data_IF_967416676098
#
_entry.id   IF_967416676098
#
_cell.length_a   1.000
_cell.length_b   1.000
_cell.length_c   1.000
_cell.angle_alpha   90.00
_cell.angle_beta   90.00
_cell.angle_gamma   90.00
#
_symmetry.space_group_name_H-M   'P 1'
#
loop_
_entity.id
_entity.type
_entity.pdbx_description
1 polymer ?
2 non-polymer ?
3 non-polymer ?
4 water ?
#
# COMPACT_ATOMS: atom_id res chain seq x y z
N UNK A 15 12.85 -28.24 21.69
CA UNK A 15 13.28 -26.84 21.74
C UNK A 15 13.88 -26.39 20.41
N UNK A 16 13.84 -25.08 20.18
CA UNK A 16 14.45 -24.47 19.00
C UNK A 16 15.34 -23.35 19.52
N UNK A 17 16.65 -23.59 19.50
CA UNK A 17 17.64 -22.64 19.99
C UNK A 17 18.50 -22.05 18.89
N UNK A 18 18.04 -22.09 17.63
CA UNK A 18 18.88 -21.63 16.53
C UNK A 18 19.22 -20.15 16.69
N UNK A 19 18.20 -19.31 16.81
CA UNK A 19 18.44 -17.88 16.76
C UNK A 19 19.07 -17.34 18.04
N UNK A 20 19.06 -18.11 19.13
CA UNK A 20 19.66 -17.62 20.37
C UNK A 20 21.18 -17.54 20.26
N UNK A 21 21.80 -18.36 19.41
CA UNK A 21 23.26 -18.48 19.36
C UNK A 21 23.77 -17.82 18.07
N UNK A 22 23.88 -16.48 18.11
CA UNK A 22 24.49 -15.70 17.05
C UNK A 22 24.69 -14.26 17.54
N UNK A 23 25.93 -13.77 17.51
CA UNK A 23 26.25 -12.47 18.07
C UNK A 23 26.57 -11.42 17.02
N UNK A 24 26.35 -11.74 15.75
CA UNK A 24 26.54 -10.77 14.68
C UNK A 24 25.29 -10.74 13.82
N UNK A 25 25.13 -9.63 13.12
CA UNK A 25 23.97 -9.47 12.26
C UNK A 25 23.20 -8.23 12.63
N UNK A 26 22.55 -7.61 11.66
CA UNK A 26 21.74 -6.42 11.90
C UNK A 26 20.41 -6.60 11.16
N UNK A 27 19.35 -5.98 11.69
CA UNK A 27 17.99 -6.28 11.25
C UNK A 27 17.22 -4.97 11.15
N UNK A 28 16.51 -4.78 10.05
CA UNK A 28 15.80 -3.54 9.81
C UNK A 28 14.37 -3.86 9.40
N UNK A 29 13.45 -2.98 9.82
CA UNK A 29 12.08 -3.03 9.34
C UNK A 29 12.01 -2.34 7.99
N UNK A 30 11.31 -2.97 7.05
CA UNK A 30 11.02 -2.36 5.75
C UNK A 30 9.51 -2.16 5.67
N UNK A 31 9.07 -0.90 5.53
CA UNK A 31 7.66 -0.55 5.40
C UNK A 31 7.42 -0.07 3.98
N UNK A 32 6.57 -0.76 3.22
CA UNK A 32 6.27 -0.42 1.84
C UNK A 32 4.83 0.04 1.73
N UNK A 33 4.59 1.09 0.93
CA UNK A 33 3.21 1.45 0.62
C UNK A 33 2.61 0.57 -0.47
N UNK A 34 3.42 -0.21 -1.18
CA UNK A 34 2.99 -0.81 -2.45
C UNK A 34 3.09 -2.32 -2.40
N UNK A 35 1.94 -2.99 -2.60
CA UNK A 35 1.96 -4.44 -2.80
C UNK A 35 2.69 -4.79 -4.09
N UNK A 36 2.62 -3.92 -5.10
CA UNK A 36 3.33 -4.15 -6.35
C UNK A 36 4.84 -4.24 -6.13
N UNK A 37 5.39 -3.29 -5.36
CA UNK A 37 6.81 -3.32 -5.07
C UNK A 37 7.23 -4.60 -4.37
N UNK A 38 6.43 -5.08 -3.41
CA UNK A 38 6.72 -6.37 -2.77
C UNK A 38 6.79 -7.48 -3.82
N UNK A 39 5.79 -7.53 -4.70
CA UNK A 39 5.78 -8.58 -5.74
C UNK A 39 7.02 -8.49 -6.63
N UNK A 40 7.36 -7.27 -7.06
CA UNK A 40 8.55 -7.08 -7.88
C UNK A 40 9.81 -7.53 -7.14
N UNK A 41 9.88 -7.20 -5.85
CA UNK A 41 11.05 -7.57 -5.06
C UNK A 41 11.20 -9.08 -4.97
N UNK A 42 10.10 -9.80 -4.77
CA UNK A 42 10.16 -11.25 -4.66
C UNK A 42 10.55 -11.85 -6.02
N UNK A 43 9.98 -11.31 -7.09
CA UNK A 43 10.24 -11.84 -8.43
C UNK A 43 11.70 -11.66 -8.84
N UNK A 44 12.29 -10.51 -8.53
CA UNK A 44 13.59 -10.15 -9.07
C UNK A 44 14.69 -10.04 -8.02
N UNK A 45 14.37 -10.24 -6.74
CA UNK A 45 15.36 -10.21 -5.66
C UNK A 45 16.12 -8.89 -5.64
N UNK A 46 15.37 -7.79 -5.64
CA UNK A 46 15.92 -6.44 -5.56
C UNK A 46 15.00 -5.60 -4.67
N UNK A 47 15.54 -4.48 -4.18
CA UNK A 47 14.76 -3.52 -3.41
C UNK A 47 15.35 -2.13 -3.60
N UNK A 48 14.57 -1.13 -3.17
CA UNK A 48 15.03 0.24 -3.13
C UNK A 48 14.24 0.94 -2.04
N UNK A 49 14.92 1.75 -1.23
CA UNK A 49 14.28 2.53 -0.18
C UNK A 49 14.35 4.01 -0.55
N UNK A 50 13.98 4.86 0.40
CA UNK A 50 14.18 6.29 0.21
C UNK A 50 15.67 6.61 0.19
N UNK A 51 15.99 7.86 -0.12
CA UNK A 51 17.39 8.29 -0.10
C UNK A 51 18.03 8.01 1.27
N UNK A 52 17.39 8.47 2.34
CA UNK A 52 17.99 8.28 3.65
C UNK A 52 17.87 6.82 4.11
N UNK A 53 16.85 6.09 3.66
CA UNK A 53 16.78 4.67 3.96
C UNK A 53 17.89 3.88 3.30
N UNK A 54 18.11 4.12 2.01
CA UNK A 54 19.21 3.48 1.29
C UNK A 54 20.56 3.75 1.95
N UNK A 55 20.80 4.99 2.38
CA UNK A 55 22.08 5.29 3.02
C UNK A 55 22.25 4.50 4.33
N UNK A 56 21.18 4.38 5.11
CA UNK A 56 21.26 3.64 6.36
C UNK A 56 21.57 2.16 6.10
N UNK A 57 20.86 1.56 5.15
CA UNK A 57 21.07 0.15 4.86
C UNK A 57 22.44 -0.08 4.25
N UNK A 58 22.85 0.79 3.32
CA UNK A 58 24.16 0.67 2.69
C UNK A 58 25.26 0.71 3.75
N UNK A 59 25.14 1.63 4.71
CA UNK A 59 26.14 1.74 5.76
C UNK A 59 26.20 0.48 6.59
N UNK A 60 25.03 -0.12 6.87
CA UNK A 60 25.01 -1.35 7.66
C UNK A 60 25.61 -2.52 6.89
N UNK A 61 25.23 -2.67 5.61
CA UNK A 61 25.76 -3.78 4.83
C UNK A 61 27.27 -3.69 4.70
N UNK A 62 27.78 -2.49 4.47
CA UNK A 62 29.20 -2.32 4.19
C UNK A 62 30.05 -2.59 5.44
N UNK A 63 29.58 -2.13 6.61
CA UNK A 63 30.34 -2.36 7.83
C UNK A 63 30.23 -3.80 8.32
N UNK A 64 29.21 -4.56 7.90
CA UNK A 64 29.17 -5.97 8.24
C UNK A 64 30.33 -6.73 7.60
N UNK A 65 30.79 -6.26 6.43
CA UNK A 65 31.86 -6.87 5.65
C UNK A 65 31.73 -8.39 5.61
N UNK A 66 30.50 -8.88 5.43
CA UNK A 66 30.27 -10.29 5.22
C UNK A 66 30.37 -11.17 6.44
N UNK A 67 30.53 -10.62 7.64
CA UNK A 67 30.67 -11.45 8.84
C UNK A 67 29.33 -11.76 9.49
N UNK A 68 28.22 -11.52 8.80
CA UNK A 68 26.91 -11.80 9.32
C UNK A 68 25.85 -11.11 8.46
N UNK A 69 24.60 -11.53 8.58
CA UNK A 69 23.58 -11.06 7.65
C UNK A 69 23.02 -9.70 8.03
N UNK A 70 22.48 -9.01 7.02
CA UNK A 70 21.56 -7.90 7.21
C UNK A 70 20.19 -8.42 6.83
N UNK A 71 19.29 -8.52 7.80
CA UNK A 71 17.96 -9.04 7.55
C UNK A 71 16.98 -7.88 7.41
N UNK A 72 16.03 -8.03 6.48
CA UNK A 72 14.97 -7.06 6.23
C UNK A 72 13.65 -7.73 6.55
N UNK A 73 12.89 -7.12 7.46
CA UNK A 73 11.57 -7.60 7.85
C UNK A 73 10.54 -6.75 7.15
N UNK A 74 9.80 -7.33 6.19
CA UNK A 74 8.95 -6.55 5.27
C UNK A 74 7.52 -6.47 5.78
N UNK A 75 6.88 -5.31 5.58
CA UNK A 75 5.50 -5.13 5.99
C UNK A 75 4.88 -4.02 5.15
N UNK A 76 3.69 -4.26 4.63
CA UNK A 76 2.99 -3.24 3.85
C UNK A 76 2.21 -2.32 4.80
N UNK A 77 2.44 -1.02 4.67
CA UNK A 77 1.74 -0.03 5.48
C UNK A 77 0.24 -0.27 5.47
N UNK A 78 -0.35 -0.41 6.66
CA UNK A 78 -1.78 -0.62 6.78
C UNK A 78 -2.24 -2.06 6.68
N UNK A 79 -1.37 -2.99 6.30
CA UNK A 79 -1.80 -4.36 6.06
C UNK A 79 -2.11 -5.12 7.34
N UNK A 80 -1.56 -4.71 8.47
CA UNK A 80 -1.76 -5.45 9.70
C UNK A 80 -0.91 -6.69 9.86
N UNK A 81 0.05 -6.94 8.96
CA UNK A 81 0.90 -8.11 9.08
C UNK A 81 2.23 -7.86 8.41
N UNK A 82 3.23 -8.63 8.83
CA UNK A 82 4.46 -8.76 8.08
C UNK A 82 4.28 -9.78 6.97
N UNK A 83 4.92 -9.54 5.84
CA UNK A 83 4.75 -10.39 4.68
C UNK A 83 6.00 -11.20 4.35
N UNK A 84 7.09 -11.03 5.08
CA UNK A 84 8.21 -11.91 4.88
C UNK A 84 9.53 -11.33 5.33
N UNK A 85 10.59 -12.03 4.94
CA UNK A 85 11.95 -11.76 5.40
C UNK A 85 12.89 -11.95 4.23
N UNK A 86 13.81 -11.02 4.05
CA UNK A 86 14.83 -11.12 3.03
C UNK A 86 16.17 -10.74 3.65
N UNK A 87 17.23 -11.20 3.01
CA UNK A 87 18.58 -10.80 3.37
C UNK A 87 19.11 -9.83 2.33
N UNK A 88 19.73 -8.76 2.80
CA UNK A 88 20.42 -7.85 1.91
C UNK A 88 21.64 -8.54 1.31
N UNK A 89 21.82 -8.44 -0.01
CA UNK A 89 22.84 -9.22 -0.71
C UNK A 89 23.76 -8.40 -1.58
N UNK A 90 23.74 -7.07 -1.45
CA UNK A 90 24.67 -6.21 -2.17
C UNK A 90 24.59 -4.83 -1.53
N UNK A 91 25.65 -4.05 -1.75
CA UNK A 91 25.57 -2.63 -1.44
C UNK A 91 24.60 -1.94 -2.39
N UNK A 92 24.34 -0.65 -2.11
CA UNK A 92 23.38 0.13 -2.87
C UNK A 92 24.05 0.71 -4.10
N UNK A 93 23.46 0.45 -5.26
CA UNK A 93 23.84 1.10 -6.50
C UNK A 93 22.90 2.27 -6.71
N UNK A 94 23.43 3.48 -6.70
CA UNK A 94 22.57 4.65 -6.64
C UNK A 94 22.19 5.21 -8.02
N UNK A 95 22.79 4.73 -9.09
CA UNK A 95 22.52 5.27 -10.42
C UNK A 95 22.01 4.12 -11.29
N UNK A 96 20.71 3.84 -11.21
CA UNK A 96 20.08 2.78 -12.00
C UNK A 96 18.88 3.36 -12.72
N UNK A 97 18.20 2.50 -13.47
CA UNK A 97 17.04 2.93 -14.26
C UNK A 97 15.91 3.41 -13.35
N UNK A 98 15.44 4.63 -13.61
CA UNK A 98 14.36 5.21 -12.83
C UNK A 98 13.02 4.58 -13.22
N UNK A 99 12.03 4.75 -12.34
CA UNK A 99 10.67 4.38 -12.69
C UNK A 99 10.33 2.90 -12.62
N UNK A 100 11.15 2.06 -11.99
CA UNK A 100 10.79 0.65 -11.92
C UNK A 100 9.86 0.34 -10.75
N UNK A 101 9.71 1.25 -9.79
CA UNK A 101 8.97 1.02 -8.56
C UNK A 101 7.66 1.79 -8.56
N UNK A 102 7.05 1.91 -7.38
CA UNK A 102 5.82 2.66 -7.13
C UNK A 102 6.04 4.15 -7.34
N UNK A 103 6.78 4.75 -6.40
CA UNK A 103 7.32 6.09 -6.60
C UNK A 103 8.25 6.05 -7.81
N UNK A 104 7.97 6.92 -8.79
CA UNK A 104 8.79 6.91 -10.00
C UNK A 104 10.12 7.62 -9.83
N UNK A 105 10.29 8.40 -8.76
CA UNK A 105 11.53 9.12 -8.54
C UNK A 105 12.62 8.26 -7.90
N UNK A 106 12.26 7.10 -7.35
CA UNK A 106 13.19 6.36 -6.52
C UNK A 106 14.48 6.04 -7.27
N UNK A 107 15.60 6.33 -6.61
CA UNK A 107 16.92 6.31 -7.23
C UNK A 107 17.75 5.23 -6.54
N UNK A 108 17.91 4.10 -7.22
CA UNK A 108 18.81 3.11 -6.69
C UNK A 108 18.25 1.73 -6.65
N UNK A 109 19.11 0.78 -6.27
CA UNK A 109 18.76 -0.63 -6.31
C UNK A 109 19.80 -1.35 -5.47
N UNK A 110 19.36 -2.31 -4.67
CA UNK A 110 20.29 -3.27 -4.11
C UNK A 110 19.68 -4.64 -4.20
N UNK A 111 20.56 -5.64 -4.20
CA UNK A 111 20.13 -7.03 -4.28
C UNK A 111 19.66 -7.50 -2.92
N UNK A 112 18.61 -8.31 -2.92
CA UNK A 112 18.18 -9.03 -1.73
C UNK A 112 18.02 -10.50 -2.11
N UNK A 113 17.87 -11.33 -1.09
CA UNK A 113 17.47 -12.73 -1.27
C UNK A 113 16.33 -12.99 -0.30
N UNK A 114 15.13 -13.23 -0.83
CA UNK A 114 13.98 -13.46 0.01
C UNK A 114 14.09 -14.82 0.70
N UNK A 115 13.91 -14.81 2.01
CA UNK A 115 14.11 -15.96 2.87
C UNK A 115 12.81 -16.64 3.20
N UNK A 116 11.83 -15.86 3.62
CA UNK A 116 10.53 -16.31 4.07
C UNK A 116 9.50 -15.42 3.41
N UNK A 117 8.53 -16.03 2.72
CA UNK A 117 7.39 -15.29 2.21
C UNK A 117 6.16 -15.92 2.83
N UNK A 118 5.61 -15.27 3.85
CA UNK A 118 4.41 -15.70 4.55
C UNK A 118 3.90 -14.54 5.38
N UNK A 119 2.58 -14.43 5.49
CA UNK A 119 1.99 -13.37 6.29
C UNK A 119 2.04 -13.73 7.76
N UNK A 120 2.53 -12.80 8.58
CA UNK A 120 2.61 -12.98 10.03
C UNK A 120 1.85 -11.84 10.67
N UNK A 121 0.68 -12.10 11.25
CA UNK A 121 -0.14 -11.00 11.79
C UNK A 121 0.60 -10.21 12.84
N UNK A 122 0.22 -8.93 12.96
CA UNK A 122 0.84 -8.05 13.94
C UNK A 122 0.56 -8.47 15.38
N UNK A 123 -0.51 -9.24 15.60
CA UNK A 123 -0.79 -9.73 16.94
C UNK A 123 0.30 -10.68 17.42
N UNK A 124 0.88 -11.47 16.52
CA UNK A 124 1.97 -12.37 16.89
C UNK A 124 3.22 -11.61 17.34
N UNK A 125 3.36 -10.34 16.96
CA UNK A 125 4.57 -9.59 17.19
C UNK A 125 4.42 -8.33 18.02
N UNK A 126 3.19 -7.87 18.30
CA UNK A 126 3.02 -6.55 18.92
C UNK A 126 3.58 -6.47 20.33
N UNK A 127 3.85 -7.61 20.99
CA UNK A 127 4.39 -7.54 22.34
C UNK A 127 5.90 -7.28 22.37
N UNK A 128 6.61 -7.48 21.26
CA UNK A 128 8.03 -7.17 21.20
C UNK A 128 8.21 -5.66 21.01
N UNK A 129 8.96 -5.03 21.91
CA UNK A 129 9.11 -3.58 21.90
C UNK A 129 10.57 -3.20 21.67
N UNK A 130 10.77 -2.02 21.08
CA UNK A 130 12.07 -1.57 20.61
C UNK A 130 12.60 -0.51 21.57
N UNK A 131 13.66 -0.85 22.32
CA UNK A 131 14.19 0.13 23.28
C UNK A 131 14.89 1.29 22.60
N UNK A 132 15.24 1.16 21.31
CA UNK A 132 15.84 2.26 20.57
C UNK A 132 14.81 3.13 19.87
N UNK A 133 13.52 2.79 19.97
CA UNK A 133 12.41 3.54 19.41
C UNK A 133 11.32 3.74 20.45
N UNK A 134 11.73 4.21 21.64
CA UNK A 134 10.82 4.65 22.70
C UNK A 134 9.90 3.54 23.21
N UNK A 135 10.39 2.30 23.18
CA UNK A 135 9.65 1.12 23.66
C UNK A 135 8.34 0.93 22.92
N UNK A 136 8.24 1.44 21.68
CA UNK A 136 7.07 1.18 20.86
C UNK A 136 7.11 -0.24 20.31
N UNK A 137 5.95 -0.89 20.16
CA UNK A 137 5.93 -2.21 19.54
C UNK A 137 6.66 -2.21 18.20
N UNK A 138 7.36 -3.31 17.92
CA UNK A 138 8.07 -3.47 16.65
C UNK A 138 7.10 -3.32 15.48
N UNK A 139 5.81 -3.61 15.70
CA UNK A 139 4.76 -3.47 14.70
C UNK A 139 4.34 -2.02 14.44
N UNK A 140 4.90 -1.06 15.18
CA UNK A 140 4.59 0.34 14.99
C UNK A 140 5.80 1.13 14.48
N UNK A 141 6.69 0.46 13.75
CA UNK A 141 7.92 1.05 13.28
C UNK A 141 7.72 1.75 11.93
N UNK A 142 8.62 2.66 11.63
CA UNK A 142 8.70 3.30 10.32
C UNK A 142 9.75 2.60 9.46
N UNK A 143 9.81 3.03 8.19
CA UNK A 143 10.70 2.39 7.24
C UNK A 143 12.17 2.55 7.65
N UNK A 144 12.91 1.45 7.56
CA UNK A 144 14.32 1.27 7.93
C UNK A 144 14.60 1.55 9.41
N UNK A 145 13.60 1.47 10.27
CA UNK A 145 13.82 1.33 11.70
C UNK A 145 14.73 0.13 11.99
N UNK A 146 15.87 0.36 12.64
CA UNK A 146 16.69 -0.79 13.00
C UNK A 146 16.14 -1.48 14.26
N UNK A 147 16.34 -2.78 14.35
CA UNK A 147 15.86 -3.62 15.45
C UNK A 147 17.07 -4.10 16.24
N UNK A 148 17.11 -3.91 17.55
CA UNK A 148 18.25 -4.43 18.32
C UNK A 148 18.33 -5.94 18.18
N UNK A 149 19.55 -6.46 18.08
CA UNK A 149 19.73 -7.87 17.74
C UNK A 149 18.97 -8.78 18.70
N UNK A 150 18.95 -8.45 19.99
CA UNK A 150 18.31 -9.37 20.92
C UNK A 150 16.79 -9.41 20.71
N UNK A 151 16.17 -8.31 20.30
CA UNK A 151 14.76 -8.33 19.94
C UNK A 151 14.54 -8.96 18.57
N UNK A 152 15.47 -8.72 17.64
CA UNK A 152 15.38 -9.35 16.33
C UNK A 152 15.35 -10.86 16.42
N UNK A 153 16.16 -11.45 17.32
CA UNK A 153 16.11 -12.90 17.49
C UNK A 153 14.71 -13.36 17.84
N UNK A 154 14.02 -12.60 18.69
CA UNK A 154 12.66 -12.95 19.10
C UNK A 154 11.68 -12.84 17.94
N UNK A 155 11.82 -11.80 17.13
CA UNK A 155 10.95 -11.63 15.96
C UNK A 155 11.16 -12.78 14.98
N UNK A 156 12.42 -13.10 14.68
CA UNK A 156 12.72 -14.14 13.69
C UNK A 156 12.18 -15.50 14.14
N UNK A 157 12.27 -15.80 15.44
CA UNK A 157 11.76 -17.07 15.91
C UNK A 157 10.25 -17.15 15.76
N UNK A 158 9.55 -16.06 16.03
CA UNK A 158 8.09 -16.04 15.86
C UNK A 158 7.71 -16.18 14.40
N UNK A 159 8.41 -15.48 13.50
CA UNK A 159 8.09 -15.58 12.09
C UNK A 159 8.36 -17.01 11.59
N UNK A 160 9.45 -17.61 12.05
CA UNK A 160 9.83 -18.92 11.53
C UNK A 160 8.93 -20.04 12.04
N UNK A 161 8.19 -19.83 13.13
CA UNK A 161 7.38 -20.88 13.71
C UNK A 161 5.88 -20.61 13.59
N UNK A 162 5.48 -19.54 12.90
CA UNK A 162 4.06 -19.25 12.70
C UNK A 162 3.49 -20.09 11.56
N UNK A 163 2.25 -20.56 11.73
CA UNK A 163 1.62 -21.41 10.73
C UNK A 163 0.16 -21.03 10.48
N UNK B 16 -18.47 25.40 -13.31
CA UNK B 16 -17.47 24.99 -14.29
C UNK B 16 -18.14 24.09 -15.32
N UNK B 17 -17.38 23.64 -16.32
CA UNK B 17 -17.97 22.79 -17.36
C UNK B 17 -18.22 21.38 -16.89
N UNK B 18 -17.65 20.98 -15.75
CA UNK B 18 -17.65 19.60 -15.32
C UNK B 18 -18.53 19.43 -14.08
N UNK B 19 -19.38 18.39 -14.10
CA UNK B 19 -20.20 17.97 -12.97
C UNK B 19 -21.11 19.09 -12.46
N UNK B 20 -21.51 19.99 -13.35
CA UNK B 20 -22.37 21.10 -12.95
C UNK B 20 -23.70 20.59 -12.40
N UNK B 21 -24.36 19.67 -13.13
CA UNK B 21 -25.62 19.09 -12.70
C UNK B 21 -25.38 17.62 -12.36
N UNK B 22 -25.42 17.31 -11.07
CA UNK B 22 -25.28 15.96 -10.54
C UNK B 22 -26.06 15.90 -9.24
N UNK B 23 -27.37 16.16 -9.35
CA UNK B 23 -28.20 16.46 -8.19
C UNK B 23 -28.19 15.34 -7.17
N UNK B 24 -28.41 14.10 -7.59
CA UNK B 24 -28.44 12.98 -6.68
C UNK B 24 -27.10 12.25 -6.72
N UNK B 25 -27.04 11.10 -6.08
CA UNK B 25 -25.87 10.27 -6.23
C UNK B 25 -24.80 10.56 -5.20
N UNK B 26 -23.82 9.66 -5.16
CA UNK B 26 -22.93 9.54 -4.02
C UNK B 26 -21.53 9.27 -4.53
N UNK B 27 -20.55 9.58 -3.69
CA UNK B 27 -19.15 9.59 -4.11
C UNK B 27 -18.33 8.93 -3.01
N UNK B 28 -17.44 8.00 -3.39
CA UNK B 28 -16.64 7.27 -2.43
C UNK B 28 -15.18 7.36 -2.81
N UNK B 29 -14.32 7.29 -1.79
CA UNK B 29 -12.87 7.21 -1.98
C UNK B 29 -12.51 5.75 -2.21
N UNK B 30 -11.66 5.50 -3.21
CA UNK B 30 -11.06 4.19 -3.43
C UNK B 30 -9.57 4.33 -3.17
N UNK B 31 -9.02 3.53 -2.27
CA UNK B 31 -7.60 3.52 -2.02
C UNK B 31 -7.06 2.16 -2.39
N UNK B 32 -5.98 2.13 -3.16
CA UNK B 32 -5.42 0.87 -3.63
C UNK B 32 -3.97 0.74 -3.20
N UNK B 33 -3.58 -0.47 -2.80
CA UNK B 33 -2.17 -0.79 -2.57
C UNK B 33 -1.46 -1.24 -3.83
N UNK B 34 -2.13 -1.19 -4.98
CA UNK B 34 -1.58 -1.76 -6.20
C UNK B 34 -1.89 -0.84 -7.37
N UNK B 35 -0.84 -0.22 -7.92
CA UNK B 35 -1.00 0.53 -9.16
C UNK B 35 -1.30 -0.39 -10.33
N UNK B 36 -0.78 -1.63 -10.31
CA UNK B 36 -1.08 -2.59 -11.37
C UNK B 36 -2.58 -2.89 -11.42
N UNK B 37 -3.22 -3.03 -10.26
CA UNK B 37 -4.67 -3.27 -10.24
C UNK B 37 -5.44 -2.08 -10.82
N UNK B 38 -5.00 -0.87 -10.51
CA UNK B 38 -5.61 0.31 -11.13
C UNK B 38 -5.51 0.21 -12.65
N UNK B 39 -4.32 -0.13 -13.15
CA UNK B 39 -4.14 -0.20 -14.59
C UNK B 39 -5.06 -1.25 -15.20
N UNK B 40 -5.24 -2.37 -14.51
CA UNK B 40 -6.14 -3.40 -14.99
C UNK B 40 -7.58 -2.91 -14.94
N UNK B 41 -7.93 -2.17 -13.90
CA UNK B 41 -9.26 -1.55 -13.82
C UNK B 41 -9.50 -0.60 -14.99
N UNK B 42 -8.48 0.17 -15.36
CA UNK B 42 -8.66 1.11 -16.46
C UNK B 42 -8.82 0.36 -17.77
N UNK B 43 -8.07 -0.74 -17.94
CA UNK B 43 -8.13 -1.49 -19.19
C UNK B 43 -9.47 -2.20 -19.35
N UNK B 44 -9.97 -2.83 -18.29
CA UNK B 44 -11.14 -3.70 -18.39
C UNK B 44 -12.38 -3.13 -17.72
N UNK B 45 -12.32 -1.91 -17.19
CA UNK B 45 -13.51 -1.24 -16.63
C UNK B 45 -14.21 -2.09 -15.57
N UNK B 46 -13.43 -2.58 -14.61
CA UNK B 46 -13.93 -3.39 -13.51
C UNK B 46 -13.13 -3.03 -12.27
N UNK B 47 -13.70 -3.34 -11.11
CA UNK B 47 -13.00 -3.13 -9.85
C UNK B 47 -13.49 -4.18 -8.85
N UNK B 48 -12.76 -4.29 -7.74
CA UNK B 48 -13.18 -5.09 -6.61
C UNK B 48 -12.62 -4.44 -5.36
N UNK B 49 -13.41 -4.40 -4.29
CA UNK B 49 -12.95 -3.86 -3.02
C UNK B 49 -12.81 -4.99 -2.02
N UNK B 50 -12.62 -4.64 -0.75
CA UNK B 50 -12.69 -5.62 0.32
C UNK B 50 -14.14 -6.12 0.45
N UNK B 51 -14.33 -7.11 1.32
CA UNK B 51 -15.68 -7.61 1.55
C UNK B 51 -16.58 -6.50 2.09
N UNK B 52 -16.13 -5.80 3.13
CA UNK B 52 -16.94 -4.73 3.70
C UNK B 52 -17.06 -3.55 2.74
N UNK B 53 -16.04 -3.29 1.93
CA UNK B 53 -16.13 -2.19 0.98
C UNK B 53 -17.07 -2.49 -0.17
N UNK B 54 -17.01 -3.72 -0.69
CA UNK B 54 -17.99 -4.15 -1.69
C UNK B 54 -19.41 -3.97 -1.17
N UNK B 55 -19.67 -4.42 0.05
CA UNK B 55 -21.01 -4.33 0.61
C UNK B 55 -21.48 -2.89 0.72
N UNK B 56 -20.60 -1.99 1.16
CA UNK B 56 -20.94 -0.58 1.25
C UNK B 56 -21.26 0.00 -0.12
N UNK B 57 -20.40 -0.30 -1.12
CA UNK B 57 -20.63 0.22 -2.46
C UNK B 57 -21.84 -0.43 -3.09
N UNK B 58 -22.05 -1.72 -2.80
CA UNK B 58 -23.22 -2.43 -3.32
C UNK B 58 -24.51 -1.77 -2.84
N UNK B 59 -24.59 -1.49 -1.54
CA UNK B 59 -25.78 -0.88 -0.98
C UNK B 59 -26.05 0.49 -1.58
N UNK B 60 -25.00 1.28 -1.81
CA UNK B 60 -25.19 2.60 -2.41
C UNK B 60 -25.71 2.49 -3.84
N UNK B 61 -25.05 1.67 -4.68
CA UNK B 61 -25.47 1.55 -6.07
C UNK B 61 -26.92 1.07 -6.17
N UNK B 62 -27.30 0.13 -5.32
CA UNK B 62 -28.63 -0.45 -5.39
C UNK B 62 -29.69 0.51 -4.87
N UNK B 63 -29.41 1.19 -3.75
CA UNK B 63 -30.38 2.16 -3.22
C UNK B 63 -30.52 3.35 -4.14
N UNK B 64 -29.50 3.63 -4.97
CA UNK B 64 -29.61 4.70 -5.94
C UNK B 64 -30.63 4.36 -7.02
N UNK B 65 -30.67 3.09 -7.44
CA UNK B 65 -31.65 2.59 -8.41
C UNK B 65 -31.75 3.49 -9.63
N UNK B 66 -30.59 3.78 -10.24
CA UNK B 66 -30.53 4.56 -11.46
C UNK B 66 -30.82 6.03 -11.32
N UNK B 67 -31.27 6.51 -10.14
CA UNK B 67 -31.64 7.91 -9.98
C UNK B 67 -30.46 8.85 -10.12
N UNK B 68 -29.23 8.38 -9.90
CA UNK B 68 -28.07 9.22 -10.00
C UNK B 68 -26.80 8.41 -10.07
N UNK B 69 -25.65 9.09 -10.20
CA UNK B 69 -24.38 8.36 -10.34
C UNK B 69 -23.70 8.06 -9.02
N UNK B 70 -23.05 6.90 -8.94
CA UNK B 70 -22.11 6.59 -7.86
C UNK B 70 -20.72 6.80 -8.44
N UNK B 71 -20.00 7.80 -7.91
CA UNK B 71 -18.66 8.10 -8.40
C UNK B 71 -17.60 7.56 -7.44
N UNK B 72 -16.44 7.23 -8.00
CA UNK B 72 -15.31 6.65 -7.26
C UNK B 72 -14.08 7.49 -7.53
N UNK B 73 -13.45 7.99 -6.46
CA UNK B 73 -12.25 8.82 -6.57
C UNK B 73 -11.07 7.94 -6.19
N UNK B 74 -10.24 7.58 -7.17
CA UNK B 74 -9.19 6.60 -6.94
C UNK B 74 -7.90 7.26 -6.49
N UNK B 75 -7.17 6.57 -5.62
CA UNK B 75 -5.88 7.07 -5.16
C UNK B 75 -5.02 5.88 -4.73
N UNK B 76 -3.78 5.82 -5.22
CA UNK B 76 -2.85 4.76 -4.81
C UNK B 76 -2.20 5.15 -3.48
N UNK B 77 -2.28 4.25 -2.50
CA UNK B 77 -1.70 4.49 -1.18
C UNK B 77 -0.24 4.93 -1.28
N UNK B 78 0.09 6.00 -0.57
CA UNK B 78 1.45 6.50 -0.54
C UNK B 78 1.90 7.27 -1.77
N UNK B 79 1.05 7.42 -2.79
CA UNK B 79 1.45 8.10 -4.02
C UNK B 79 1.43 9.61 -3.91
N UNK B 80 0.74 10.17 -2.94
CA UNK B 80 0.63 11.62 -2.84
C UNK B 80 -0.24 12.25 -3.90
N UNK B 81 -1.00 11.47 -4.67
CA UNK B 81 -1.88 12.05 -5.68
C UNK B 81 -3.06 11.12 -5.96
N UNK B 82 -4.19 11.74 -6.30
CA UNK B 82 -5.33 10.97 -6.78
C UNK B 82 -5.04 10.64 -8.23
N UNK B 83 -5.57 9.51 -8.72
CA UNK B 83 -5.23 9.10 -10.08
C UNK B 83 -6.42 9.05 -11.01
N UNK B 84 -7.62 9.35 -10.56
CA UNK B 84 -8.69 9.61 -11.49
C UNK B 84 -10.04 9.33 -10.89
N UNK B 85 -11.03 9.24 -11.77
CA UNK B 85 -12.43 9.16 -11.38
C UNK B 85 -13.09 8.12 -12.26
N UNK B 86 -13.95 7.31 -11.67
CA UNK B 86 -14.74 6.36 -12.43
C UNK B 86 -16.14 6.29 -11.84
N UNK B 87 -17.10 5.89 -12.66
CA UNK B 87 -18.47 5.70 -12.21
C UNK B 87 -18.75 4.21 -12.05
N UNK B 88 -19.39 3.85 -10.94
CA UNK B 88 -19.84 2.49 -10.74
C UNK B 88 -20.99 2.17 -11.69
N UNK B 89 -20.90 1.03 -12.39
CA UNK B 89 -21.84 0.76 -13.47
C UNK B 89 -22.57 -0.56 -13.33
N UNK B 90 -22.44 -1.24 -12.20
CA UNK B 90 -23.17 -2.47 -11.94
C UNK B 90 -23.17 -2.73 -10.44
N UNK B 91 -24.01 -3.65 -10.02
CA UNK B 91 -23.96 -4.17 -8.66
C UNK B 91 -22.76 -5.11 -8.52
N UNK B 92 -22.53 -5.55 -7.28
CA UNK B 92 -21.38 -6.39 -6.96
C UNK B 92 -21.72 -7.85 -7.23
N UNK B 93 -20.95 -8.47 -8.12
CA UNK B 93 -21.02 -9.90 -8.39
C UNK B 93 -19.98 -10.58 -7.51
N UNK B 94 -20.42 -11.35 -6.53
CA UNK B 94 -19.52 -11.94 -5.55
C UNK B 94 -18.93 -13.29 -5.95
N UNK B 95 -19.38 -13.89 -7.04
CA UNK B 95 -18.89 -15.21 -7.45
C UNK B 95 -18.31 -15.10 -8.86
N UNK B 96 -17.00 -14.81 -8.93
CA UNK B 96 -16.32 -14.60 -10.20
C UNK B 96 -14.95 -15.27 -10.15
N UNK B 97 -14.27 -15.24 -11.29
CA UNK B 97 -12.98 -15.90 -11.41
C UNK B 97 -11.99 -15.33 -10.40
N UNK B 98 -11.37 -16.21 -9.62
CA UNK B 98 -10.43 -15.79 -8.59
C UNK B 98 -9.06 -15.49 -9.18
N UNK B 99 -8.23 -14.83 -8.37
CA UNK B 99 -6.83 -14.65 -8.70
C UNK B 99 -6.53 -13.80 -9.91
N UNK B 100 -7.43 -12.90 -10.29
CA UNK B 100 -7.22 -12.06 -11.47
C UNK B 100 -6.52 -10.75 -11.15
N UNK B 101 -6.34 -10.42 -9.87
CA UNK B 101 -5.71 -9.19 -9.42
C UNK B 101 -4.31 -9.50 -8.89
N UNK B 102 -3.63 -8.46 -8.40
CA UNK B 102 -2.27 -8.64 -7.88
C UNK B 102 -2.25 -9.61 -6.70
N UNK B 103 -3.22 -9.49 -5.79
CA UNK B 103 -3.37 -10.43 -4.69
C UNK B 103 -4.61 -11.30 -4.88
N UNK B 104 -4.59 -12.47 -4.23
CA UNK B 104 -5.71 -13.39 -4.27
C UNK B 104 -6.85 -13.02 -3.33
N UNK B 105 -6.62 -12.13 -2.36
CA UNK B 105 -7.62 -11.91 -1.31
C UNK B 105 -8.90 -11.26 -1.81
N UNK B 106 -8.95 -10.80 -3.06
CA UNK B 106 -10.14 -10.11 -3.57
C UNK B 106 -11.14 -11.14 -4.10
N UNK B 107 -12.41 -10.96 -3.75
CA UNK B 107 -13.47 -11.84 -4.19
C UNK B 107 -14.55 -11.00 -4.84
N UNK B 108 -14.79 -11.23 -6.13
CA UNK B 108 -15.90 -10.56 -6.78
C UNK B 108 -15.45 -9.44 -7.69
N UNK B 109 -16.45 -8.77 -8.26
CA UNK B 109 -16.24 -7.84 -9.35
C UNK B 109 -17.47 -6.95 -9.46
N UNK B 110 -17.26 -5.68 -9.79
CA UNK B 110 -18.33 -4.85 -10.33
C UNK B 110 -17.77 -3.99 -11.45
N UNK B 111 -18.65 -3.60 -12.38
CA UNK B 111 -18.25 -2.80 -13.52
C UNK B 111 -18.11 -1.34 -13.11
N UNK B 112 -17.21 -0.64 -13.82
CA UNK B 112 -17.02 0.79 -13.69
C UNK B 112 -16.84 1.36 -15.08
N UNK B 113 -16.99 2.68 -15.19
CA UNK B 113 -16.60 3.41 -16.39
C UNK B 113 -15.67 4.53 -15.98
N UNK B 114 -14.42 4.45 -16.39
CA UNK B 114 -13.45 5.49 -16.04
C UNK B 114 -13.73 6.75 -16.85
N UNK B 115 -13.75 7.89 -16.15
CA UNK B 115 -14.08 9.19 -16.72
C UNK B 115 -12.84 10.06 -16.87
N UNK B 116 -12.02 10.14 -15.82
CA UNK B 116 -10.73 10.79 -15.93
C UNK B 116 -9.65 9.83 -15.47
N UNK B 117 -8.56 9.77 -16.21
CA UNK B 117 -7.32 9.13 -15.77
C UNK B 117 -6.27 10.23 -15.78
N UNK B 118 -5.98 10.77 -14.60
CA UNK B 118 -4.97 11.81 -14.49
C UNK B 118 -4.49 11.90 -13.04
N UNK B 119 -3.20 12.18 -12.87
CA UNK B 119 -2.65 12.35 -11.53
C UNK B 119 -2.90 13.79 -11.07
N UNK B 120 -3.58 13.91 -9.94
CA UNK B 120 -3.85 15.21 -9.33
C UNK B 120 -3.15 15.23 -7.98
N UNK B 121 -2.13 16.09 -7.79
CA UNK B 121 -1.44 16.13 -6.50
C UNK B 121 -2.38 16.41 -5.34
N UNK B 122 -2.09 15.75 -4.21
CA UNK B 122 -2.88 15.92 -3.00
C UNK B 122 -2.89 17.37 -2.51
N UNK B 123 -1.85 18.15 -2.84
CA UNK B 123 -1.82 19.55 -2.44
C UNK B 123 -3.02 20.32 -2.99
N UNK B 124 -3.54 19.91 -4.15
CA UNK B 124 -4.69 20.56 -4.75
C UNK B 124 -6.00 20.20 -4.06
N UNK B 125 -6.01 19.18 -3.19
CA UNK B 125 -7.24 18.69 -2.60
C UNK B 125 -7.27 18.73 -1.08
N UNK B 126 -6.12 18.88 -0.42
CA UNK B 126 -6.07 18.61 1.02
C UNK B 126 -6.81 19.65 1.85
N UNK B 127 -7.16 20.79 1.26
CA UNK B 127 -7.92 21.78 2.02
C UNK B 127 -9.40 21.43 2.12
N UNK B 128 -9.85 20.43 1.36
CA UNK B 128 -11.23 19.97 1.43
C UNK B 128 -11.34 18.96 2.57
N UNK B 129 -12.19 19.26 3.54
CA UNK B 129 -12.32 18.47 4.75
C UNK B 129 -13.68 17.78 4.76
N UNK B 130 -13.74 16.63 5.41
CA UNK B 130 -14.94 15.81 5.43
C UNK B 130 -15.64 15.98 6.77
N UNK B 131 -16.83 16.59 6.77
CA UNK B 131 -17.52 16.76 8.03
C UNK B 131 -18.00 15.43 8.61
N UNK B 132 -18.14 14.39 7.78
CA UNK B 132 -18.50 13.06 8.26
C UNK B 132 -17.29 12.24 8.70
N UNK B 133 -16.08 12.75 8.56
CA UNK B 133 -14.88 12.04 9.00
C UNK B 133 -14.04 12.95 9.88
N UNK B 134 -14.66 13.48 10.93
CA UNK B 134 -13.98 14.29 11.95
C UNK B 134 -13.26 15.49 11.35
N UNK B 135 -13.82 16.03 10.26
CA UNK B 135 -13.24 17.17 9.56
C UNK B 135 -11.82 16.91 9.07
N UNK B 136 -11.45 15.65 8.83
CA UNK B 136 -10.13 15.37 8.28
C UNK B 136 -10.10 15.69 6.79
N UNK B 137 -8.93 16.08 6.26
CA UNK B 137 -8.82 16.36 4.83
C UNK B 137 -9.23 15.13 4.02
N UNK B 138 -9.81 15.40 2.85
CA UNK B 138 -10.27 14.30 1.99
C UNK B 138 -9.09 13.43 1.57
N UNK B 139 -7.89 14.00 1.51
CA UNK B 139 -6.67 13.27 1.14
C UNK B 139 -6.18 12.30 2.21
N UNK B 140 -6.78 12.32 3.41
CA UNK B 140 -6.42 11.39 4.48
C UNK B 140 -7.49 10.33 4.68
N UNK B 141 -8.28 10.04 3.65
CA UNK B 141 -9.36 9.08 3.80
C UNK B 141 -8.86 7.65 3.60
N UNK B 142 -9.62 6.72 4.16
CA UNK B 142 -9.40 5.30 3.92
C UNK B 142 -10.31 4.82 2.79
N UNK B 143 -10.06 3.57 2.38
CA UNK B 143 -10.84 2.96 1.30
C UNK B 143 -12.33 2.95 1.62
N UNK B 144 -13.12 3.38 0.63
CA UNK B 144 -14.59 3.46 0.63
C UNK B 144 -15.13 4.45 1.65
N UNK B 145 -14.30 5.39 2.08
CA UNK B 145 -14.80 6.59 2.77
C UNK B 145 -15.77 7.31 1.85
N UNK B 146 -17.00 7.55 2.34
CA UNK B 146 -17.97 8.29 1.53
C UNK B 146 -17.76 9.79 1.72
N UNK B 147 -17.93 10.54 0.63
CA UNK B 147 -17.66 11.96 0.61
C UNK B 147 -19.01 12.70 0.55
N UNK B 148 -19.28 13.64 1.46
CA UNK B 148 -20.52 14.42 1.34
C UNK B 148 -20.61 15.08 -0.04
N UNK B 149 -21.85 15.19 -0.54
CA UNK B 149 -22.05 15.57 -1.94
C UNK B 149 -21.42 16.92 -2.27
N UNK B 150 -21.52 17.90 -1.38
CA UNK B 150 -20.99 19.22 -1.73
C UNK B 150 -19.47 19.22 -1.80
N UNK B 151 -18.80 18.49 -0.92
CA UNK B 151 -17.34 18.40 -1.00
C UNK B 151 -16.91 17.51 -2.17
N UNK B 152 -17.71 16.48 -2.47
CA UNK B 152 -17.43 15.63 -3.61
C UNK B 152 -17.45 16.44 -4.90
N UNK B 153 -18.42 17.34 -5.04
CA UNK B 153 -18.45 18.19 -6.22
C UNK B 153 -17.19 19.03 -6.34
N UNK B 154 -16.72 19.61 -5.23
CA UNK B 154 -15.47 20.36 -5.26
C UNK B 154 -14.31 19.48 -5.70
N UNK B 155 -14.23 18.26 -5.17
CA UNK B 155 -13.14 17.36 -5.56
C UNK B 155 -13.23 17.01 -7.04
N UNK B 156 -14.42 16.55 -7.47
CA UNK B 156 -14.63 16.20 -8.88
C UNK B 156 -14.21 17.33 -9.82
N UNK B 157 -14.62 18.56 -9.51
CA UNK B 157 -14.31 19.69 -10.40
C UNK B 157 -12.83 19.98 -10.43
N UNK B 158 -12.16 19.91 -9.28
CA UNK B 158 -10.71 20.12 -9.25
C UNK B 158 -10.02 19.10 -10.14
N UNK B 159 -10.36 17.82 -9.96
CA UNK B 159 -9.72 16.77 -10.75
C UNK B 159 -9.95 17.00 -12.24
N UNK B 160 -11.21 17.25 -12.60
CA UNK B 160 -11.57 17.42 -14.01
C UNK B 160 -10.76 18.53 -14.67
N UNK B 161 -10.57 19.64 -13.99
CA UNK B 161 -9.97 20.82 -14.60
C UNK B 161 -8.46 20.93 -14.39
N UNK B 162 -7.87 20.06 -13.56
CA UNK B 162 -6.45 20.17 -13.27
C UNK B 162 -5.61 20.00 -14.54
N UNK B 163 -4.65 20.91 -14.73
CA UNK B 163 -3.73 20.84 -15.85
C UNK B 163 -2.34 21.27 -15.42
#
# INVERSE_FOLDING_TARGET
MGSSYHHHHHHSSGENLYFQHMKHGRVFIIKSYSEDDIHRSIKYNIWCSTEHGNKRLDAAYRSMNGKGPVYLLFSVNGSGHFCGVAEMKSAVDYNTCAGVWSQDKWKGRFDVRWIFVKDVPNSQLRHIRLENNENKPVTNSRDTQEVPLEKAKQVLKIIASYKHTTS
MGSSYHHHHHHSSGENLYFQHMKHGRVFIIKSYSEDDIHRSIKYNIWCSTEHGNKRLDAAYRSMNGKGPVYLLFSVNGSGHFCGVAEMKSAVDYNTCAGVWSQDKWKGRFDVRWIFVKDVPNSQLRHIRLENNENKPVTNSRDTQEVPLEKAKQVLKIIASYKHTTS
#
